data_IF_769770839407
#
_entry.id   IF_769770839407
#
_cell.length_a   1.000
_cell.length_b   1.000
_cell.length_c   1.000
_cell.angle_alpha   90.00
_cell.angle_beta   90.00
_cell.angle_gamma   90.00
#
_symmetry.space_group_name_H-M   'P 1'
#
loop_
_entity.id
_entity.type
_entity.pdbx_description
1 polymer ?
#
# COMPACT_ATOMS: atom_id res chain seq x y z
N UNK A 1 19.13 -0.59 19.64
CA UNK A 1 18.25 -1.04 19.91
C UNK A 1 17.44 -1.72 18.87
N UNK A 2 17.30 -3.27 18.50
CA UNK A 2 16.43 -4.14 17.60
C UNK A 2 14.62 -3.66 17.51
N UNK A 3 14.25 -2.52 16.68
CA UNK A 3 13.13 -2.76 16.35
C UNK A 3 12.35 -4.07 15.86
N UNK A 4 11.30 -4.66 17.17
CA UNK A 4 10.41 -5.99 16.72
C UNK A 4 9.75 -5.44 15.46
N UNK A 5 9.78 -6.52 14.41
CA UNK A 5 8.58 -6.62 13.43
C UNK A 5 8.46 -8.16 13.23
N UNK A 6 7.54 -8.46 12.44
CA UNK A 6 7.00 -9.75 12.44
C UNK A 6 6.04 -9.66 11.02
N UNK A 7 6.28 -10.90 10.05
CA UNK A 7 5.45 -11.06 9.38
C UNK A 7 4.94 -12.30 9.56
N UNK A 8 3.31 -11.69 9.02
CA UNK A 8 2.27 -12.17 9.74
C UNK A 8 1.73 -13.28 7.85
N UNK A 9 1.47 -12.82 7.20
CA UNK A 9 0.90 -14.05 5.99
C UNK A 9 2.64 -13.23 4.89
N UNK A 10 2.58 -14.34 4.24
CA UNK A 10 3.01 -14.20 2.59
C UNK A 10 2.54 -15.19 1.84
N UNK A 11 1.87 -14.91 0.97
CA UNK A 11 0.75 -15.62 -0.43
C UNK A 11 1.45 -14.97 -1.47
N UNK A 12 2.63 -16.05 -2.28
CA UNK A 12 3.21 -16.08 -3.69
C UNK A 12 1.93 -16.61 -4.41
N UNK A 13 1.74 -15.71 -5.79
CA UNK A 13 1.16 -15.80 -6.68
C UNK A 13 1.33 -16.72 -7.73
N UNK A 14 2.83 -16.90 -8.08
CA UNK A 14 2.88 -17.45 -8.84
C UNK A 14 2.76 -17.00 -10.65
N UNK A 15 4.05 -16.60 -11.36
CA UNK A 15 3.62 -16.14 -12.67
C UNK A 15 3.36 -14.48 -12.39
N UNK A 16 2.13 -14.10 -13.47
CA UNK A 16 2.12 -12.68 -13.72
C UNK A 16 0.90 -12.78 -12.40
N UNK A 17 0.28 -13.79 -11.45
CA UNK A 17 -0.39 -13.41 -10.38
C UNK A 17 -0.70 -12.60 -9.36
N UNK A 18 -1.08 -12.86 -8.43
CA UNK A 18 -1.40 -11.82 -7.32
C UNK A 18 -0.15 -12.67 -5.86
N UNK A 19 0.72 -11.29 -5.80
CA UNK A 19 1.34 -11.68 -4.62
C UNK A 19 1.18 -10.92 -3.30
N UNK A 20 0.87 -11.25 -2.32
CA UNK A 20 0.56 -10.51 -1.00
C UNK A 20 1.59 -10.69 0.26
N UNK A 21 2.07 -9.90 0.86
CA UNK A 21 2.48 -10.07 2.06
C UNK A 21 2.03 -8.86 2.97
N UNK A 22 1.75 -9.33 4.38
CA UNK A 22 1.79 -8.62 5.28
C UNK A 22 2.27 -8.60 6.78
N UNK A 23 2.57 -7.77 7.04
CA UNK A 23 3.38 -7.58 8.41
C UNK A 23 3.55 -6.31 9.37
N UNK A 24 3.95 -6.55 10.69
CA UNK A 24 3.78 -5.43 11.49
C UNK A 24 5.20 -4.97 12.36
N UNK A 25 5.54 -3.67 12.34
CA UNK A 25 6.10 -3.40 13.47
C UNK A 25 5.95 -2.50 14.63
N UNK A 26 6.91 -2.74 15.54
CA UNK A 26 6.52 -2.24 17.28
C UNK A 26 7.15 -1.04 17.10
N UNK A 27 7.95 -0.12 16.45
CA UNK A 27 8.63 0.53 16.91
C UNK A 27 8.39 1.68 17.95
N UNK A 28 6.29 2.47 17.34
CA UNK A 28 6.16 3.49 18.37
C UNK A 28 5.47 2.50 19.80
N UNK A 29 5.57 1.86 19.61
CA UNK A 29 4.81 0.68 21.19
C UNK A 29 5.23 2.15 22.28
N UNK A 30 6.86 2.72 21.88
CA UNK A 30 7.30 3.43 23.25
C UNK A 30 6.25 5.18 23.26
N UNK A 31 5.58 5.37 22.11
CA UNK A 31 4.55 6.51 22.51
C UNK A 31 3.72 6.02 23.86
N UNK A 32 2.71 7.39 23.94
CA UNK A 32 1.44 7.76 24.37
C UNK A 32 0.68 6.51 24.08
N UNK A 33 0.66 6.43 22.75
CA UNK A 33 -0.82 5.70 21.76
C UNK A 33 -0.41 4.21 22.21
N UNK A 34 0.88 3.76 22.12
CA UNK A 34 1.47 2.26 21.55
C UNK A 34 1.05 1.97 20.45
N UNK A 35 1.21 2.82 19.77
CA UNK A 35 0.82 2.69 17.70
C UNK A 35 1.80 1.51 17.12
N UNK A 36 0.77 0.13 16.58
CA UNK A 36 1.47 -0.24 16.26
C UNK A 36 0.98 -0.41 14.32
N UNK A 37 2.35 -0.23 13.98
CA UNK A 37 2.26 -0.31 12.46
C UNK A 37 1.99 -1.42 11.49
N UNK A 38 1.19 -2.01 10.67
CA UNK A 38 0.65 -2.81 9.88
C UNK A 38 0.89 -2.44 8.51
N UNK A 39 1.34 -3.24 7.81
CA UNK A 39 1.97 -2.68 6.37
C UNK A 39 1.19 -4.48 5.51
N UNK A 40 0.01 -4.52 4.59
CA UNK A 40 0.01 -5.19 3.85
C UNK A 40 0.11 -4.87 2.33
N UNK A 41 0.94 -5.36 1.58
CA UNK A 41 1.22 -5.22 0.27
C UNK A 41 0.84 -6.57 -1.03
N UNK A 42 0.17 -5.91 -1.81
CA UNK A 42 -0.44 -6.57 -2.65
C UNK A 42 0.09 -6.15 -4.09
N UNK A 43 0.76 -7.05 -4.67
CA UNK A 43 1.08 -7.10 -6.81
C UNK A 43 -0.01 -7.15 -7.28
N UNK A 44 -0.34 -7.17 -8.13
CA UNK A 44 -1.37 -7.06 -9.35
C UNK A 44 -0.92 -7.37 -10.47
N UNK A 45 -0.48 -8.76 -10.70
CA UNK A 45 0.51 -8.26 -12.22
C UNK A 45 1.68 -7.87 -11.97
N UNK A 46 1.87 -7.08 -13.37
CA UNK A 46 2.97 -5.79 -13.47
C UNK A 46 2.24 -4.48 -13.48
N UNK A 47 1.31 -4.40 -13.57
CA UNK A 47 0.70 -2.88 -13.25
C UNK A 47 0.21 -2.13 -12.16
N UNK A 48 -0.25 -2.71 -10.92
CA UNK A 48 -0.78 -2.62 -9.77
C UNK A 48 -0.09 -2.91 -8.79
N UNK A 49 0.13 -2.34 -7.81
CA UNK A 49 0.23 -2.30 -6.38
C UNK A 49 -0.75 -1.91 -5.58
N UNK A 50 -1.54 -2.60 -4.67
CA UNK A 50 -2.01 -1.73 -3.45
C UNK A 50 -1.18 -2.28 -1.76
N UNK A 51 -1.25 -0.56 -1.37
CA UNK A 51 -0.45 -0.67 -0.13
C UNK A 51 -1.60 -0.52 1.18
N UNK A 52 -1.81 -0.82 1.91
CA UNK A 52 -2.36 -0.78 3.16
C UNK A 52 -1.69 -0.84 4.07
N UNK A 53 -1.73 0.46 4.94
CA UNK A 53 -1.43 0.91 6.00
C UNK A 53 -2.33 0.98 7.57
N UNK A 54 -2.11 0.21 8.35
CA UNK A 54 -3.09 0.03 9.55
C UNK A 54 -2.11 0.53 10.47
N UNK A 55 -2.53 1.96 10.76
CA UNK A 55 -1.63 2.55 12.62
C UNK A 55 -2.67 2.64 13.42
N UNK A 56 -2.83 1.08 14.23
CA UNK A 56 -3.22 0.52 15.69
C UNK A 56 -2.68 0.98 16.65
N UNK A 57 -3.59 1.59 17.39
CA UNK A 57 -3.44 1.81 18.88
C UNK A 57 -4.55 2.84 19.49
N UNK A 58 -4.23 3.74 20.31
CA UNK A 58 -5.19 4.27 20.93
C UNK A 58 -5.15 6.14 20.80
N UNK A 59 -5.89 7.21 21.33
CA UNK A 59 -5.33 8.33 20.94
C UNK A 59 -5.58 9.38 20.01
N UNK A 60 -5.86 10.51 20.05
CA UNK A 60 -5.24 11.18 19.11
C UNK A 60 -3.78 12.01 18.89
N UNK A 61 -3.19 11.25 17.60
CA UNK A 61 -1.94 11.21 16.78
C UNK A 61 -2.02 11.77 15.26
N UNK A 62 -0.58 12.17 14.99
CA UNK A 62 -0.50 12.90 13.46
C UNK A 62 0.50 11.60 13.35
N UNK A 63 -0.19 10.74 11.92
CA UNK A 63 0.20 9.87 10.94
C UNK A 63 0.62 10.60 10.20
N UNK A 64 2.24 10.18 9.53
CA UNK A 64 2.67 10.78 8.36
C UNK A 64 2.89 9.45 7.64
N UNK A 65 2.53 8.89 6.11
CA UNK A 65 2.78 8.26 5.35
C UNK A 65 4.16 9.09 4.66
N UNK A 66 5.50 8.26 3.83
CA UNK A 66 5.84 8.77 3.23
C UNK A 66 6.39 7.68 1.95
N UNK A 67 6.18 8.13 0.44
CA UNK A 67 6.66 7.47 -0.50
C UNK A 67 7.98 8.62 -1.02
N UNK A 68 9.24 8.14 -1.33
CA UNK A 68 10.32 9.37 -2.05
C UNK A 68 10.15 8.41 -2.95
N UNK A 69 9.94 9.06 -4.04
CA UNK A 69 9.91 9.57 -5.77
C UNK A 69 11.09 9.44 -6.24
N UNK A 70 11.25 8.68 -7.58
CA UNK A 70 12.40 9.15 -8.23
C UNK A 70 12.49 10.42 -8.57
N UNK A 71 13.52 10.75 -8.92
CA UNK A 71 13.78 12.71 -9.42
C UNK A 71 13.10 12.54 -10.74
N UNK A 72 11.99 12.38 -11.51
CA UNK A 72 11.27 12.54 -12.34
C UNK A 72 10.48 13.71 -12.89
N UNK A 73 10.48 14.33 -13.91
CA UNK A 73 9.22 14.79 -13.55
C UNK A 73 8.27 14.76 -13.40
N UNK A 74 7.31 15.25 -12.77
CA UNK A 74 5.78 14.55 -11.83
C UNK A 74 4.97 16.24 -11.77
N UNK A 75 3.52 15.65 -11.70
CA UNK A 75 2.53 16.43 -10.96
C UNK A 75 1.78 15.62 -9.99
N UNK A 76 1.38 16.51 -9.39
CA UNK A 76 0.67 15.81 -7.85
C UNK A 76 -0.34 16.82 -7.56
N UNK A 77 -1.64 16.67 -6.71
CA UNK A 77 -2.58 17.10 -5.90
C UNK A 77 -3.06 16.32 -4.95
N UNK A 78 -4.10 16.96 -4.36
CA UNK A 78 -4.91 16.31 -3.13
C UNK A 78 -5.15 14.41 -3.10
N UNK A 79 -4.87 13.82 -4.34
CA UNK A 79 -5.31 12.44 -4.44
C UNK A 79 -3.32 11.71 -4.48
N UNK A 80 -2.84 12.74 -4.75
CA UNK A 80 -1.49 11.97 -5.30
C UNK A 80 -0.26 12.37 -6.21
N UNK A 81 0.14 11.54 -6.81
CA UNK A 81 1.50 11.77 -7.93
C UNK A 81 1.63 10.93 -9.08
N UNK A 82 1.52 11.77 -9.86
CA UNK A 82 1.75 11.08 -11.41
C UNK A 82 3.65 11.12 -12.33
N UNK A 83 4.83 10.63 -12.20
CA UNK A 83 6.08 10.84 -12.75
C UNK A 83 6.05 10.03 -14.03
N UNK A 84 7.05 11.00 -14.98
CA UNK A 84 6.75 10.76 -16.14
C UNK A 84 8.11 10.33 -16.45
N UNK A 85 8.26 8.63 -16.25
CA UNK A 85 9.19 7.82 -16.63
C UNK A 85 9.59 7.81 -17.96
N UNK A 86 11.04 7.03 -18.13
CA UNK A 86 11.27 6.66 -19.50
C UNK A 86 10.37 5.06 -19.69
N UNK A 87 10.21 4.61 -18.97
CA UNK A 87 9.30 3.22 -18.93
C UNK A 87 8.00 3.64 -19.22
N UNK A 88 7.51 4.55 -18.68
CA UNK A 88 6.38 4.88 -19.05
C UNK A 88 5.65 5.58 -17.77
N UNK A 89 4.56 5.81 -17.36
CA UNK A 89 4.04 6.88 -16.42
C UNK A 89 4.02 5.51 -15.08
N UNK A 90 4.00 6.42 -13.99
CA UNK A 90 3.97 5.84 -12.78
C UNK A 90 3.33 6.84 -11.80
N UNK A 91 1.66 6.36 -11.41
CA UNK A 91 0.76 6.46 -10.58
C UNK A 91 0.49 6.00 -9.33
N UNK A 92 0.96 7.35 -8.40
CA UNK A 92 0.35 6.74 -6.83
C UNK A 92 -0.82 7.44 -6.63
N UNK A 93 -1.73 6.62 -5.81
CA UNK A 93 -2.84 7.64 -5.72
C UNK A 93 -3.00 7.13 -4.09
N UNK A 94 -3.34 8.33 -3.15
CA UNK A 94 -3.50 7.78 -1.49
C UNK A 94 -4.86 8.27 -1.31
N UNK A 95 -5.16 7.44 -0.19
CA UNK A 95 -6.81 8.09 0.62
C UNK A 95 -6.28 7.12 1.85
N UNK A 96 -6.82 8.34 3.11
CA UNK A 96 -6.73 7.59 4.28
C UNK A 96 -8.08 7.47 4.71
N UNK A 97 -8.19 7.03 5.54
CA UNK A 97 -9.86 6.36 6.09
C UNK A 97 -10.59 7.47 7.11
N UNK A 98 -9.89 9.07 7.40
CA UNK A 98 -10.65 9.85 7.22
C UNK A 98 -10.33 11.16 6.11
N UNK A 99 -11.59 11.88 6.46
CA UNK A 99 -11.57 12.96 5.22
C UNK A 99 -10.37 14.12 5.29
N UNK A 100 -9.82 14.13 6.83
CA UNK A 100 -8.46 15.44 7.03
C UNK A 100 -7.70 15.01 6.56
N UNK A 101 -7.83 14.25 5.48
CA UNK A 101 -6.08 14.10 5.24
C UNK A 101 -5.59 15.12 4.28
N UNK A 102 -4.37 15.31 4.33
CA UNK A 102 -3.63 16.45 3.53
C UNK A 102 -2.63 15.34 2.67
N UNK A 103 -2.52 15.61 1.76
CA UNK A 103 -1.68 14.59 0.77
C UNK A 103 -0.75 15.92 -0.18
N UNK A 104 0.42 15.72 0.08
CA UNK A 104 1.30 16.68 -0.93
C UNK A 104 2.74 16.20 -1.26
N UNK A 105 3.11 16.89 -2.20
CA UNK A 105 4.91 16.36 -2.59
C UNK A 105 6.05 17.56 -1.75
N UNK A 106 6.66 16.97 -1.25
CA UNK A 106 7.94 17.83 -0.63
C UNK A 106 8.72 17.70 -1.08
N UNK A 107 9.88 18.51 -1.47
CA UNK A 107 11.37 18.73 -2.20
C UNK A 107 12.72 19.50 -1.54
N UNK A 108 13.40 19.26 -0.64
CA UNK A 108 14.36 19.74 -0.43
C UNK A 108 14.14 20.64 1.17
N UNK A 109 12.95 20.10 1.87
CA UNK A 109 12.89 20.87 2.80
C UNK A 109 13.61 20.20 4.25
N UNK A 110 14.11 21.79 4.89
CA UNK A 110 15.30 21.03 5.65
C UNK A 110 14.24 21.98 7.43
N UNK A 111 13.47 22.76 7.63
CA UNK A 111 12.48 22.86 8.81
C UNK A 111 10.98 22.71 8.33
N UNK A 112 10.17 21.90 9.35
CA UNK A 112 10.69 21.88 10.45
C UNK A 112 11.24 20.90 10.63
N UNK A 113 11.23 19.91 9.64
CA UNK A 113 12.20 18.47 9.37
C UNK A 113 12.29 18.40 8.02
N UNK A 114 13.60 18.02 8.23
CA UNK A 114 14.19 17.25 7.02
C UNK A 114 13.03 16.38 6.15
N UNK A 115 12.82 16.84 5.06
CA UNK A 115 12.29 15.95 4.33
C UNK A 115 12.26 16.13 2.62
N UNK A 116 12.22 15.04 1.89
CA UNK A 116 12.33 15.15 0.38
C UNK A 116 14.16 15.50 0.08
N UNK A 117 14.63 14.98 0.66
CA UNK A 117 16.35 14.75 0.58
C UNK A 117 16.69 13.19 -0.04
N UNK A 118 17.83 13.25 -0.87
CA UNK A 118 18.33 11.78 -1.27
C UNK A 118 20.24 12.59 -1.01
N UNK A 119 20.94 10.95 -0.48
CA UNK A 119 22.42 11.39 -0.30
C UNK A 119 22.73 9.98 -1.12
N UNK A 120 23.21 9.96 -2.26
CA UNK A 120 24.06 8.75 -2.56
C UNK A 120 25.70 8.98 -2.65
N UNK A 121 26.13 9.33 -2.23
CA UNK A 121 27.25 9.67 -2.00
C UNK A 121 27.63 10.39 -0.29
N UNK A 122 28.91 10.44 0.37
CA UNK A 122 28.95 10.79 1.19
C UNK A 122 29.11 12.33 1.13
N UNK A 123 28.39 12.74 2.20
CA UNK A 123 29.00 14.47 1.94
C UNK A 123 28.45 15.34 1.01
N UNK A 124 27.45 14.53 0.00
CA UNK A 124 26.38 15.39 -0.60
C UNK A 124 24.85 14.91 -0.18
N UNK A 125 24.17 15.96 -0.70
CA UNK A 125 22.46 15.97 -0.39
C UNK A 125 22.07 16.88 -1.57
N UNK A 126 20.91 16.00 -2.05
CA UNK A 126 20.03 16.62 -3.28
C UNK A 126 18.77 16.49 -2.85
N UNK A 127 18.19 17.35 -3.42
CA UNK A 127 16.50 17.65 -3.16
C UNK A 127 15.89 16.25 -3.76
N UNK A 128 15.09 15.74 -3.44
CA UNK A 128 14.10 14.75 -4.30
C UNK A 128 12.94 14.62 -3.67
N UNK A 129 11.56 14.75 -4.78
CA UNK A 129 10.43 14.65 -4.52
C UNK A 129 9.96 13.08 -3.59
N UNK A 130 9.30 13.58 -2.50
CA UNK A 130 8.72 12.70 -1.76
C UNK A 130 7.08 13.03 -1.57
N UNK A 131 6.42 12.24 -1.84
CA UNK A 131 4.62 12.14 -1.58
C UNK A 131 4.69 11.94 -0.10
N UNK A 132 4.25 12.82 0.63
CA UNK A 132 3.35 12.76 1.68
C UNK A 132 2.09 12.90 1.74
N UNK A 133 1.42 11.33 2.74
CA UNK A 133 0.16 11.73 3.15
C UNK A 133 0.47 11.65 4.69
N UNK A 134 -0.82 12.53 5.24
CA UNK A 134 -0.69 13.26 6.74
C UNK A 134 -1.94 13.56 7.06
N UNK A 135 -2.19 12.87 8.07
CA UNK A 135 -3.61 12.61 9.08
C UNK A 135 -3.25 13.14 9.96
N UNK A 136 -4.12 13.57 11.52
CA UNK A 136 -4.48 13.94 12.44
C UNK A 136 -5.41 13.94 13.07
N UNK A 137 -5.51 12.73 14.00
CA UNK A 137 -6.99 12.10 14.04
C UNK A 137 -6.79 10.70 15.16
N UNK A 138 -7.99 10.25 15.44
CA UNK A 138 -7.71 9.11 16.85
C UNK A 138 -7.48 7.74 16.25
N UNK A 139 -6.46 7.31 16.55
CA UNK A 139 -6.23 5.79 16.50
C UNK A 139 -7.06 5.04 16.61
N UNK A 140 -7.71 3.89 15.71
CA UNK A 140 -6.67 3.50 14.94
C UNK A 140 -7.24 4.19 13.40
N UNK A 141 -6.00 4.35 12.67
CA UNK A 141 -5.98 4.98 11.07
C UNK A 141 -5.65 3.84 9.96
N UNK A 142 -6.11 4.22 8.50
CA UNK A 142 -5.83 3.59 7.82
C UNK A 142 -5.14 4.79 6.55
N UNK A 143 -4.02 4.37 5.77
CA UNK A 143 -3.88 5.05 4.74
C UNK A 143 -3.27 3.66 3.93
N UNK A 144 -4.61 3.80 2.22
CA UNK A 144 -4.41 3.27 0.72
C UNK A 144 -3.47 3.92 0.27
N UNK A 145 -2.55 3.12 -0.11
CA UNK A 145 -1.70 4.13 -2.09
C UNK A 145 -2.01 3.18 -2.85
N UNK A 146 -2.55 3.00 -4.16
CA UNK A 146 -2.26 2.36 -5.23
C UNK A 146 -1.34 3.14 -6.34
N UNK A 147 -0.16 2.40 -6.50
CA UNK A 147 0.70 2.46 -7.44
C UNK A 147 0.39 1.78 -8.45
N UNK A 148 0.83 2.49 -9.91
CA UNK A 148 -0.02 2.40 -11.49
C UNK A 148 1.94 2.71 -11.80
N UNK A 149 1.56 1.07 -12.94
CA UNK A 149 2.81 0.86 -13.75
C UNK A 149 2.44 1.37 -14.97
N UNK A 150 1.84 2.30 -15.71
CA UNK A 150 1.99 2.63 -16.94
C UNK A 150 0.16 2.23 -17.33
N UNK A 151 -0.86 1.51 -16.38
CA UNK A 151 -2.07 1.51 -16.27
C UNK A 151 -2.44 2.77 -15.85
N UNK A 152 -3.97 3.77 -16.46
CA UNK A 152 -4.62 4.46 -15.46
C UNK A 152 -5.08 4.59 -14.20
N UNK A 153 -4.69 5.26 -13.24
CA UNK A 153 -5.59 5.73 -12.36
C UNK A 153 -6.74 6.72 -12.11
N UNK A 154 -8.31 5.79 -12.75
CA UNK A 154 -9.37 6.42 -14.16
C UNK A 154 -9.97 7.28 -12.39
N UNK A 155 -10.12 7.35 -11.29
CA UNK A 155 -10.60 7.90 -10.12
C UNK A 155 -9.73 8.00 -8.90
N UNK A 156 -9.66 9.15 -8.26
CA UNK A 156 -9.10 9.28 -7.21
C UNK A 156 -9.80 8.00 -5.82
N UNK A 157 -8.81 7.45 -5.09
CA UNK A 157 -9.42 6.72 -4.18
C UNK A 157 -10.09 7.45 -3.38
N UNK A 158 -11.38 6.47 -2.95
CA UNK A 158 -12.43 6.91 -2.16
C UNK A 158 -12.76 5.38 -1.86
N UNK A 159 -13.27 5.91 -0.07
CA UNK A 159 -14.19 4.50 0.40
C UNK A 159 -15.24 4.29 0.02
N UNK A 160 -15.50 3.09 0.09
CA UNK A 160 -17.12 2.55 -0.28
C UNK A 160 -17.56 1.75 0.31
N UNK A 161 -17.97 2.23 1.97
CA UNK A 161 -17.61 0.99 3.21
C UNK A 161 -16.09 0.33 3.47
N UNK A 162 -16.27 -0.86 3.08
CA UNK A 162 -14.96 -1.48 3.26
C UNK A 162 -14.08 -1.51 2.05
N UNK A 163 -14.67 -0.97 1.10
CA UNK A 163 -13.92 -1.47 -0.28
C UNK A 163 -13.44 0.08 -0.72
N UNK A 164 -12.65 -0.64 -1.63
CA UNK A 164 -11.86 1.01 -2.72
C UNK A 164 -11.65 0.57 -3.84
N UNK A 165 -11.97 1.31 -4.92
CA UNK A 165 -11.50 1.36 -5.92
C UNK A 165 -10.69 2.71 -6.80
N UNK A 166 -9.76 1.78 -7.94
CA UNK A 166 -9.50 3.18 -8.53
C UNK A 166 -9.09 3.04 -9.96
N UNK A 167 -10.30 1.91 -10.54
CA UNK A 167 -10.43 1.76 -12.03
C UNK A 167 -12.15 1.14 -11.82
N UNK A 168 -12.48 1.49 -13.17
CA UNK A 168 -14.09 0.67 -13.24
C UNK A 168 -13.98 -0.88 -12.76
N UNK A 169 -12.49 -1.53 -13.10
CA UNK A 169 -12.35 -3.36 -13.19
C UNK A 169 -11.89 -3.09 -12.28
N UNK A 170 -11.48 -2.87 -11.37
CA UNK A 170 -10.23 -2.67 -10.42
C UNK A 170 -10.90 -2.42 -8.70
N UNK A 171 -10.66 -3.19 -7.72
CA UNK A 171 -11.34 -2.91 -6.43
C UNK A 171 -10.42 -4.17 -5.49
N UNK A 172 -10.11 -3.37 -4.44
CA UNK A 172 -9.91 -4.24 -2.93
C UNK A 172 -11.30 -4.18 -1.88
N UNK A 173 -11.44 -5.51 -1.40
CA UNK A 173 -12.41 -5.09 0.15
C UNK A 173 -11.64 -5.49 0.96
N UNK A 174 -11.63 -4.70 2.34
CA UNK A 174 -10.55 -4.87 2.92
C UNK A 174 -11.45 -5.34 4.25
N UNK A 175 -10.43 -5.96 5.75
CA UNK A 175 -11.00 -6.01 6.35
C UNK A 175 -11.27 -4.95 7.71
N UNK A 176 -12.18 -4.82 8.75
CA UNK A 176 -12.37 -3.95 9.34
C UNK A 176 -11.09 -3.33 9.91
N UNK A 177 -11.19 -2.62 10.23
CA UNK A 177 -9.40 -1.21 11.15
C UNK A 177 -9.74 -2.07 12.44
N UNK A 178 -9.02 -2.78 12.65
CA UNK A 178 -9.16 -3.24 13.68
C UNK A 178 -7.78 -4.13 14.43
N UNK A 179 -6.97 -4.35 15.21
CA UNK A 179 -6.15 -4.94 15.87
C UNK A 179 -5.82 -6.60 15.78
N UNK A 180 -7.28 -7.29 15.86
CA UNK A 180 -7.57 -8.47 14.99
C UNK A 180 -7.69 -9.11 14.20
N UNK A 181 -7.86 -8.18 12.85
CA UNK A 181 -8.17 -8.58 11.71
C UNK A 181 -6.87 -9.60 11.50
N UNK A 182 -7.29 -10.45 11.14
CA UNK A 182 -6.38 -11.34 10.65
C UNK A 182 -5.03 -11.40 9.70
N UNK A 183 -6.22 -11.24 8.02
CA UNK A 183 -5.67 -10.29 6.99
C UNK A 183 -6.62 -9.32 7.02
N UNK A 184 -5.35 -8.16 6.08
CA UNK A 184 -5.86 -7.08 6.35
C UNK A 184 -7.18 -6.84 4.70
N UNK A 185 -6.33 -7.26 3.36
CA UNK A 185 -7.06 -7.50 2.34
C UNK A 185 -7.95 -8.59 2.11
N UNK A 186 -9.20 -8.57 2.44
CA UNK A 186 -10.01 -9.60 2.38
C UNK A 186 -10.51 -10.26 1.01
N UNK A 187 -10.97 -9.44 -0.47
CA UNK A 187 -10.58 -9.93 -1.45
C UNK A 187 -10.18 -8.88 -2.59
N UNK A 188 -9.98 -8.74 -3.62
CA UNK A 188 -9.58 -8.00 -5.01
C UNK A 188 -10.00 -8.45 -6.21
N UNK A 189 -10.55 -7.46 -6.63
CA UNK A 189 -11.50 -7.49 -8.04
C UNK A 189 -10.32 -6.62 -8.82
N UNK A 190 -9.78 -7.78 -10.48
CA UNK A 190 -8.96 -6.91 -11.43
C UNK A 190 -9.50 -7.69 -12.48
N UNK A 191 -9.77 -6.84 -13.57
CA UNK A 191 -10.13 -7.31 -15.24
C UNK A 191 -11.07 -8.63 -14.89
N UNK A 192 -12.14 -8.36 -13.79
CA UNK A 192 -13.56 -9.32 -13.87
C UNK A 192 -12.93 -10.66 -13.08
N UNK A 193 -11.48 -10.69 -12.35
CA UNK A 193 -11.53 -12.16 -11.96
C UNK A 193 -11.32 -11.18 -10.13
N UNK A 194 -11.79 -12.43 -9.42
CA UNK A 194 -12.14 -11.88 -7.96
C UNK A 194 -10.96 -12.68 -7.45
N UNK A 195 -10.11 -12.73 -6.94
CA UNK A 195 -9.53 -13.27 -5.70
C UNK A 195 -9.80 -12.81 -4.20
N UNK A 196 -10.28 -13.68 -3.61
CA UNK A 196 -10.38 -13.97 -2.12
C UNK A 196 -9.36 -14.25 -1.64
N UNK A 197 -8.51 -13.82 -0.63
CA UNK A 197 -7.45 -13.98 0.70
C UNK A 197 -7.72 -14.57 1.74
N UNK A 198 -7.23 -16.06 1.95
CA UNK A 198 -8.14 -16.90 3.31
C UNK A 198 -6.42 -17.06 4.13
N UNK A 199 -6.89 -16.04 5.19
CA UNK A 199 -6.25 -15.64 6.33
C UNK A 199 -5.40 -17.02 6.58
N UNK A 200 -6.09 -18.36 6.54
CA UNK A 200 -5.45 -19.63 6.44
C UNK A 200 -4.86 -20.61 5.98
N UNK A 201 -4.84 -19.76 4.29
CA UNK A 201 -4.03 -20.21 3.37
C UNK A 201 -2.63 -20.41 3.54
N UNK A 202 -2.27 -22.08 3.43
CA UNK A 202 -1.29 -22.23 4.30
C UNK A 202 0.00 -21.20 3.28
N UNK A 203 1.11 -20.66 3.71
CA UNK A 203 2.01 -19.98 3.39
C UNK A 203 3.05 -21.44 2.88
N UNK A 204 3.00 -21.63 1.57
CA UNK A 204 3.70 -22.28 0.95
C UNK A 204 4.66 -22.66 1.69
N UNK A 205 4.56 -23.54 1.86
CA UNK A 205 6.18 -24.82 2.67
C UNK A 205 6.71 -25.15 1.60
N UNK A 206 7.99 -24.49 1.21
CA UNK A 206 8.97 -24.96 0.06
C UNK A 206 9.13 -26.52 0.35
N UNK A 207 8.32 -27.15 -0.35
CA UNK A 207 8.40 -28.37 -1.28
C UNK A 207 8.22 -28.40 -2.77
N UNK A 208 9.10 -28.71 -2.77
CA UNK A 208 9.40 -29.16 -4.43
C UNK A 208 8.58 -29.97 -4.77
N UNK A 209 7.43 -29.85 -5.54
CA UNK A 209 6.44 -30.43 -6.84
C UNK A 209 5.28 -30.04 -7.14
N UNK A 210 4.78 -29.72 -8.16
CA UNK A 210 3.52 -29.53 -8.86
C UNK A 210 2.68 -28.98 -8.43
N UNK A 211 1.63 -28.20 -9.09
CA UNK A 211 0.48 -28.24 -9.72
C UNK A 211 0.14 -26.99 -10.65
N UNK A 212 -0.62 -27.59 -12.14
CA UNK A 212 -0.97 -27.21 -12.72
C UNK A 212 -2.19 -26.34 -12.69
N UNK A 213 -2.74 -25.30 -13.14
CA UNK A 213 -4.47 -25.07 -12.88
C UNK A 213 -5.10 -25.91 -13.65
N UNK A 214 -6.16 -26.33 -13.46
CA UNK A 214 -7.36 -26.78 -14.19
C UNK A 214 -8.37 -26.33 -14.65
N UNK A 215 -8.12 -25.96 -16.26
CA UNK A 215 -9.20 -25.27 -16.83
C UNK A 215 -10.20 -26.72 -16.53
N UNK A 216 -12.05 -25.69 -16.25
CA UNK A 216 -13.30 -26.79 -16.32
C UNK A 216 -13.49 -26.05 -17.50
N UNK A 217 -13.61 -27.25 -18.53
CA UNK A 217 -13.99 -27.07 -20.61
C UNK A 217 -15.36 -27.51 -19.88
N UNK A 218 -16.46 -26.75 -20.18
CA UNK A 218 -18.15 -26.98 -20.32
C UNK A 218 -18.43 -27.77 -21.44
N UNK A 219 -18.91 -28.61 -20.87
CA UNK A 219 -19.32 -30.10 -21.93
C UNK A 219 -20.58 -29.22 -22.95
N UNK A 220 -20.45 -29.33 -24.17
CA UNK A 220 -21.77 -28.62 -25.11
C UNK A 220 -21.55 -29.77 -26.18
N UNK A 221 -22.44 -30.60 -25.99
CA UNK A 221 -22.45 -31.50 -26.98
C UNK A 221 -23.07 -32.96 -27.03
#
# INVERSE_FOLDING_TARGET
>A
YLTRSQLQHFLPGGGPGIDYAQGEHYSYQRLASRAVHRRAVLRMGERYWLVVDDVLGQGREQVALHWRLADFPYSANADGARLDTPAGPVELAVAASTAESQVDVVRGQSSPSALGWESLHYGEKQPTPTLRCQVTADLPQRIVTVVSLGAPIERPLRWEGDKIRWASNCSAELAPLAPGAAIVVRSIEVDSARLLLDPNASAYRHGCDQIAPREEVAAHG
#
